data_IF_491474217651
#
_entry.id   IF_491474217651
#
_cell.length_a   1.000
_cell.length_b   1.000
_cell.length_c   1.000
_cell.angle_alpha   90.00
_cell.angle_beta   90.00
_cell.angle_gamma   90.00
#
_symmetry.space_group_name_H-M   'P 1'
#
loop_
_entity.id
_entity.type
_entity.pdbx_description
1 polymer ?
#
# COMPACT_ATOMS: atom_id res chain seq x y z
N UNK A 1 -22.54 22.76 -1.02
CA UNK A 1 -22.16 22.40 -2.20
C UNK A 1 -20.86 21.82 -2.35
N UNK A 2 -19.82 21.98 -1.47
CA UNK A 2 -18.30 21.60 -1.50
C UNK A 2 -18.60 20.12 -1.20
N UNK A 3 -19.62 19.93 0.02
CA UNK A 3 -19.15 18.01 0.07
C UNK A 3 -19.66 17.25 -0.75
N UNK A 4 -20.98 17.55 -1.74
CA UNK A 4 -21.53 16.64 -3.02
C UNK A 4 -20.68 16.75 -3.46
N UNK A 5 -19.38 17.38 -3.77
CA UNK A 5 -18.52 17.27 -5.00
C UNK A 5 -17.73 16.77 -4.50
N UNK A 6 -16.95 17.06 -3.22
CA UNK A 6 -15.97 15.43 -3.03
C UNK A 6 -16.99 14.45 -2.92
N UNK A 7 -17.29 14.22 -2.33
CA UNK A 7 -18.00 12.84 -2.24
C UNK A 7 -18.97 12.20 -3.71
N UNK A 8 -18.71 13.03 -4.58
CA UNK A 8 -19.42 12.59 -6.08
C UNK A 8 -17.88 12.51 -6.75
N UNK A 9 -16.64 13.16 -6.78
CA UNK A 9 -15.49 13.10 -7.34
C UNK A 9 -14.49 11.26 -6.82
N UNK A 10 -14.81 11.62 -5.36
CA UNK A 10 -14.65 10.06 -4.24
C UNK A 10 -15.16 9.01 -5.05
N UNK A 11 -16.36 8.77 -4.78
CA UNK A 11 -17.16 7.89 -5.62
C UNK A 11 -16.52 7.59 -7.19
N UNK A 12 -16.53 8.82 -8.12
CA UNK A 12 -15.88 8.50 -9.13
C UNK A 12 -14.33 7.99 -9.11
N UNK A 13 -13.29 8.50 -8.47
CA UNK A 13 -12.19 7.53 -7.97
C UNK A 13 -12.17 6.51 -7.70
N UNK A 14 -13.33 5.84 -6.83
CA UNK A 14 -13.03 4.84 -5.98
C UNK A 14 -13.67 3.77 -7.54
N UNK A 15 -14.75 3.99 -8.14
CA UNK A 15 -15.39 3.32 -9.34
C UNK A 15 -14.46 3.25 -10.35
N UNK A 16 -13.69 4.19 -11.14
CA UNK A 16 -12.79 3.81 -11.84
C UNK A 16 -11.02 2.93 -11.35
N UNK A 17 -11.11 3.05 -9.93
CA UNK A 17 -9.98 2.29 -9.43
C UNK A 17 -10.23 0.82 -9.20
N UNK A 18 -11.62 0.29 -9.01
CA UNK A 18 -12.41 -0.85 -9.34
C UNK A 18 -12.26 -1.30 -10.75
N UNK A 19 -11.92 -0.53 -11.87
CA UNK A 19 -11.98 -0.91 -12.95
C UNK A 19 -10.93 -1.30 -13.37
N UNK A 20 -9.61 -1.19 -13.07
CA UNK A 20 -8.03 -1.14 -13.11
C UNK A 20 -7.68 -0.21 -13.79
N UNK A 21 -7.95 1.06 -13.67
CA UNK A 21 -7.04 3.11 -13.97
C UNK A 21 -6.09 3.11 -12.74
N UNK A 22 -4.86 3.41 -13.67
CA UNK A 22 -4.05 3.53 -12.34
C UNK A 22 -4.43 4.64 -11.34
N UNK A 23 -4.30 4.78 -9.79
CA UNK A 23 -4.89 5.17 -9.22
C UNK A 23 -3.85 6.84 -9.08
N UNK A 24 -2.81 6.48 -10.04
CA UNK A 24 -1.67 7.56 -9.81
C UNK A 24 -2.32 8.73 -10.67
N UNK A 25 -2.84 8.23 -12.30
CA UNK A 25 -3.97 9.43 -12.73
C UNK A 25 -4.94 9.81 -12.34
N UNK A 26 -5.76 9.04 -11.88
CA UNK A 26 -7.19 9.35 -11.08
C UNK A 26 -7.39 9.94 -10.17
N UNK A 27 -5.88 10.22 -9.56
CA UNK A 27 -6.22 11.20 -8.06
C UNK A 27 -6.00 12.32 -8.65
N UNK A 28 -4.75 12.90 -9.36
CA UNK A 28 -5.60 14.60 -9.74
C UNK A 28 -6.13 14.39 -10.79
N UNK A 29 -7.06 13.79 -11.57
CA UNK A 29 -8.00 13.80 -12.67
C UNK A 29 -9.52 14.12 -11.32
N UNK A 30 -9.64 13.22 -10.40
CA UNK A 30 -10.60 13.62 -9.36
C UNK A 30 -10.58 14.64 -8.45
N UNK A 31 -8.94 15.41 -8.68
CA UNK A 31 -9.01 16.26 -7.81
C UNK A 31 -9.60 17.04 -8.56
N UNK A 32 -9.02 17.73 -9.77
CA UNK A 32 -9.99 18.56 -10.61
C UNK A 32 -11.49 18.68 -10.48
N UNK A 33 -11.76 17.55 -10.94
CA UNK A 33 -13.09 17.21 -11.22
C UNK A 33 -13.66 17.93 -9.93
N UNK A 34 -14.05 17.14 -8.64
CA UNK A 34 -13.83 17.90 -7.40
C UNK A 34 -14.07 19.68 -7.20
N UNK A 35 -12.91 20.40 -7.86
CA UNK A 35 -12.75 21.64 -8.07
C UNK A 35 -13.24 22.50 -9.19
N UNK A 36 -13.96 21.38 -9.64
CA UNK A 36 -14.80 21.88 -11.28
C UNK A 36 -16.29 21.80 -10.89
N UNK A 37 -16.79 21.23 -9.81
CA UNK A 37 -18.21 21.10 -9.06
C UNK A 37 -18.28 21.67 -8.30
N UNK A 38 -17.19 22.23 -7.76
CA UNK A 38 -17.13 23.37 -6.30
C UNK A 38 -16.98 24.83 -7.11
N UNK A 39 -16.95 24.98 -8.68
CA UNK A 39 -16.53 26.00 -9.26
C UNK A 39 -15.32 27.11 -8.31
N UNK A 40 -14.43 26.21 -8.68
CA UNK A 40 -13.21 26.72 -8.22
C UNK A 40 -11.96 26.56 -8.98
N UNK A 41 -10.63 27.77 -9.35
CA UNK A 41 -9.88 27.82 -10.00
C UNK A 41 -8.64 26.57 -9.81
N UNK A 42 -9.45 25.48 -11.16
CA UNK A 42 -8.71 24.41 -11.71
C UNK A 42 -6.99 24.46 -11.41
N UNK A 43 -6.55 24.99 -12.10
CA UNK A 43 -5.25 25.27 -12.12
C UNK A 43 -4.43 25.40 -11.02
N UNK A 44 -5.25 26.00 -9.88
CA UNK A 44 -4.66 26.49 -8.65
C UNK A 44 -5.05 25.47 -7.52
N UNK A 45 -6.24 24.64 -7.77
CA UNK A 45 -6.46 23.14 -6.64
C UNK A 45 -5.00 22.03 -7.39
N UNK A 46 -4.60 21.87 -8.93
CA UNK A 46 -3.77 21.15 -9.42
C UNK A 46 -2.22 21.77 -8.82
N UNK A 47 -2.27 22.89 -8.87
CA UNK A 47 -0.78 23.00 -8.75
C UNK A 47 -0.26 23.43 -6.99
N UNK A 48 -1.48 24.08 -6.25
CA UNK A 48 -0.79 24.56 -5.10
C UNK A 48 -1.61 23.58 -3.93
N UNK A 49 -2.89 22.76 -4.01
CA UNK A 49 -3.25 22.07 -3.20
C UNK A 49 -2.85 20.66 -3.83
N UNK A 50 -3.18 19.95 -4.83
CA UNK A 50 -2.40 18.71 -5.24
C UNK A 50 -1.29 17.99 -5.34
N UNK A 51 -0.59 19.79 -6.21
CA UNK A 51 0.91 18.95 -5.82
C UNK A 51 1.67 19.12 -4.96
N UNK A 52 1.42 19.98 -4.06
CA UNK A 52 1.70 20.74 -2.83
C UNK A 52 1.70 19.69 -1.42
N UNK A 53 0.28 19.18 -1.48
CA UNK A 53 0.20 17.98 -0.73
C UNK A 53 0.90 16.42 -1.35
N UNK A 54 1.18 16.39 -2.62
CA UNK A 54 1.65 15.20 -3.45
C UNK A 54 3.33 15.37 -2.92
N UNK A 55 3.77 16.28 -3.05
CA UNK A 55 5.23 16.59 -2.43
C UNK A 55 5.94 16.28 -1.37
N UNK A 56 4.65 16.92 0.10
CA UNK A 56 4.45 17.05 1.22
C UNK A 56 4.46 15.17 1.35
N UNK A 57 4.18 15.11 0.80
CA UNK A 57 4.04 13.13 1.23
C UNK A 57 4.79 12.18 0.73
N UNK A 58 5.48 12.49 -0.64
CA UNK A 58 6.71 12.27 -1.58
C UNK A 58 7.71 12.04 0.27
N UNK A 59 7.94 13.68 0.48
CA UNK A 59 9.20 14.11 1.11
C UNK A 59 8.94 13.35 2.36
N UNK A 60 8.01 13.46 2.71
CA UNK A 60 7.57 12.40 4.56
C UNK A 60 8.33 10.94 3.98
N UNK A 61 7.49 10.51 3.50
CA UNK A 61 7.63 9.00 3.38
C UNK A 61 8.82 8.59 2.21
N UNK A 62 9.29 9.16 1.43
CA UNK A 62 9.93 8.59 0.73
C UNK A 62 11.14 7.83 1.12
N UNK A 63 11.90 8.63 2.25
CA UNK A 63 13.37 7.63 3.10
C UNK A 63 12.58 6.08 4.07
N UNK A 64 11.31 5.98 4.05
CA UNK A 64 10.41 4.96 4.32
C UNK A 64 10.28 4.08 3.41
N UNK A 65 9.68 4.40 2.08
CA UNK A 65 9.56 3.80 0.89
C UNK A 65 10.68 3.19 0.55
N UNK A 66 12.06 3.68 0.10
CA UNK A 66 13.53 3.79 0.23
C UNK A 66 13.79 2.75 1.14
N UNK A 67 14.08 2.49 1.90
CA UNK A 67 14.63 1.65 2.78
C UNK A 67 14.06 0.76 2.81
N UNK A 68 12.43 0.50 2.80
CA UNK A 68 11.81 -0.91 2.65
C UNK A 68 11.74 -1.22 1.27
N UNK A 69 11.94 -0.68 0.04
CA UNK A 69 12.21 -1.25 -1.04
C UNK A 69 13.70 -2.14 -1.16
N UNK A 70 14.73 -1.69 -0.73
CA UNK A 70 15.99 -1.40 -0.50
C UNK A 70 15.96 -3.02 0.71
N UNK A 71 15.33 -3.24 1.65
CA UNK A 71 14.90 -4.20 2.50
C UNK A 71 14.90 -5.28 1.36
N UNK A 72 13.44 -5.36 0.94
CA UNK A 72 12.75 -5.93 0.78
C UNK A 72 13.72 -6.93 -0.80
N UNK A 73 14.48 -5.93 -1.47
CA UNK A 73 15.19 -6.25 -2.56
C UNK A 73 16.46 -7.21 -2.18
N UNK A 74 16.96 -6.27 -1.33
CA UNK A 74 18.17 -7.39 -0.39
C UNK A 74 17.58 -8.58 0.44
N UNK A 75 16.51 -8.71 1.04
CA UNK A 75 15.72 -10.18 1.25
C UNK A 75 15.91 -11.29 0.09
N UNK A 76 15.28 -10.61 -0.82
CA UNK A 76 15.33 -11.37 -2.23
C UNK A 76 16.75 -11.94 -2.70
N UNK A 77 17.55 -10.89 -2.64
CA UNK A 77 19.09 -11.05 -3.56
C UNK A 77 19.99 -12.20 -2.16
N UNK A 78 19.67 -11.99 -1.12
CA UNK A 78 20.43 -12.73 0.11
C UNK A 78 19.64 -14.18 -0.48
N UNK A 79 19.06 -14.51 -0.74
CA UNK A 79 18.21 -15.96 -0.50
C UNK A 79 16.99 -15.87 0.53
N UNK A 80 17.43 -15.40 1.54
CA UNK A 80 16.32 -14.90 3.13
C UNK A 80 14.77 -15.44 2.67
N UNK A 81 14.63 -14.81 1.94
CA UNK A 81 12.98 -14.89 1.64
C UNK A 81 12.62 -16.54 1.42
N UNK A 82 13.94 -17.49 0.39
CA UNK A 82 13.40 -19.06 0.33
C UNK A 82 13.84 -19.71 1.88
N UNK A 83 14.63 -19.08 2.53
CA UNK A 83 14.88 -20.05 4.11
C UNK A 83 13.95 -19.73 5.19
N UNK A 84 13.43 -18.64 5.11
CA UNK A 84 12.36 -18.42 5.70
C UNK A 84 11.16 -18.96 5.52
N UNK A 85 10.60 -19.06 4.45
CA UNK A 85 10.25 -19.84 3.60
C UNK A 85 10.11 -21.29 3.80
N UNK A 86 11.15 -22.06 4.11
CA UNK A 86 11.25 -23.82 4.18
C UNK A 86 11.08 -24.03 5.56
N UNK A 87 12.01 -22.45 6.55
CA UNK A 87 11.52 -22.81 8.16
C UNK A 87 10.28 -23.02 8.51
N UNK A 88 9.37 -22.21 7.54
CA UNK A 88 8.49 -21.74 8.33
C UNK A 88 7.28 -22.92 7.45
N UNK A 89 7.42 -23.37 6.94
CA UNK A 89 6.86 -24.63 6.02
C UNK A 89 6.99 -25.75 6.79
N UNK A 90 8.84 -26.10 7.18
CA UNK A 90 8.55 -27.38 8.17
C UNK A 90 7.75 -27.13 9.38
N UNK A 91 7.98 -26.02 9.76
CA UNK A 91 7.54 -25.65 11.57
C UNK A 91 5.82 -25.37 11.98
N UNK A 92 5.46 -24.97 10.56
CA UNK A 92 3.80 -24.62 10.95
C UNK A 92 3.09 -25.16 10.09
N UNK A 93 3.54 -26.23 8.85
CA UNK A 93 3.26 -26.61 7.48
C UNK A 93 2.36 -25.67 6.49
N UNK A 94 2.44 -25.84 5.36
CA UNK A 94 1.63 -24.71 4.37
C UNK A 94 0.57 -24.15 4.82
N UNK A 95 -0.19 -24.97 5.42
CA UNK A 95 -1.20 -24.47 5.63
C UNK A 95 -1.67 -23.29 6.57
N UNK A 96 -0.26 -22.81 7.05
CA UNK A 96 -0.51 -21.92 8.16
C UNK A 96 0.21 -20.34 7.55
N UNK A 97 0.55 -20.11 6.27
CA UNK A 97 1.60 -18.94 6.22
C UNK A 97 0.69 -17.64 6.18
N UNK A 98 -0.57 -18.13 5.88
CA UNK A 98 -1.37 -16.35 6.05
C UNK A 98 -1.16 -16.71 7.97
N UNK A 99 -1.43 -17.17 8.83
CA UNK A 99 -1.10 -16.75 10.51
C UNK A 99 -0.39 -16.33 10.39
N UNK A 100 1.28 -16.38 9.94
CA UNK A 100 2.10 -16.39 10.34
C UNK A 100 2.59 -15.01 9.84
N UNK A 101 2.15 -14.51 8.81
CA UNK A 101 1.58 -13.10 8.26
C UNK A 101 0.92 -11.97 9.06
N UNK A 102 -0.20 -12.61 9.87
CA UNK A 102 -0.98 -12.05 10.48
C UNK A 102 -0.54 -11.78 12.11
N UNK A 103 0.13 -12.85 12.30
CA UNK A 103 0.45 -12.43 13.92
C UNK A 103 1.96 -11.01 13.97
N UNK A 104 3.14 -11.42 12.47
CA UNK A 104 3.51 -10.41 12.91
C UNK A 104 3.34 -9.37 12.20
N UNK A 105 2.13 -8.98 11.75
CA UNK A 105 1.05 -8.12 11.49
C UNK A 105 0.58 -7.34 12.65
N UNK A 106 0.01 -8.13 13.67
CA UNK A 106 -0.52 -8.02 15.12
C UNK A 106 0.78 -7.38 15.80
N UNK A 107 1.92 -7.87 15.84
CA UNK A 107 3.11 -7.56 16.77
C UNK A 107 3.54 -6.38 16.39
N UNK A 108 3.85 -6.02 15.21
CA UNK A 108 4.04 -4.99 14.71
C UNK A 108 3.24 -3.85 14.93
N UNK A 109 1.99 -3.75 14.78
CA UNK A 109 1.24 -2.70 14.81
C UNK A 109 1.09 -2.51 17.06
N UNK A 110 0.87 -3.95 17.44
CA UNK A 110 1.33 -3.78 18.71
C UNK A 110 2.43 -3.16 19.55
N UNK A 111 3.42 -3.25 18.44
CA UNK A 111 4.70 -2.51 18.87
C UNK A 111 4.60 -0.71 18.71
N UNK A 112 3.38 -0.56 18.38
CA UNK A 112 3.58 1.19 18.26
C UNK A 112 3.76 1.59 16.75
N UNK A 113 4.19 0.59 15.83
CA UNK A 113 4.57 0.87 14.26
C UNK A 113 3.33 1.58 13.50
N UNK A 114 3.42 2.32 13.03
CA UNK A 114 2.48 2.84 11.95
C UNK A 114 2.06 2.02 10.52
N UNK A 115 1.22 1.82 11.02
CA UNK A 115 -0.13 0.87 9.17
C UNK A 115 1.06 1.15 7.79
N UNK A 116 1.56 2.27 7.85
CA UNK A 116 2.16 2.44 6.64
C UNK A 116 3.33 2.04 6.48
N UNK A 117 4.41 2.02 7.77
CA UNK A 117 5.29 1.17 8.18
C UNK A 117 5.37 0.11 8.30
N UNK A 118 4.57 -0.35 8.50
CA UNK A 118 4.54 -1.71 8.87
C UNK A 118 4.41 -2.75 7.67
N UNK A 119 3.15 -2.41 6.58
CA UNK A 119 3.31 -2.55 5.32
C UNK A 119 4.36 -2.97 4.62
N UNK A 120 5.70 -2.11 4.85
CA UNK A 120 6.78 -1.94 4.17
C UNK A 120 7.67 -3.42 4.76
N UNK A 121 7.82 -3.11 5.78
CA UNK A 121 8.34 -4.73 6.30
C UNK A 121 7.58 -5.96 6.33
N UNK A 122 6.18 -6.04 6.31
CA UNK A 122 5.45 -7.22 6.30
C UNK A 122 5.13 -7.58 5.12
N UNK A 123 5.01 -6.63 3.96
CA UNK A 123 4.88 -6.97 2.04
C UNK A 123 6.37 -7.85 2.25
N UNK A 124 7.14 -7.65 1.89
CA UNK A 124 8.53 -8.71 1.63
C UNK A 124 8.28 -9.89 2.35
N UNK A 125 7.86 -9.56 3.40
CA UNK A 125 8.18 -10.53 4.15
C UNK A 125 6.43 -11.79 4.05
N UNK A 126 5.37 -11.53 3.78
CA UNK A 126 4.62 -12.04 3.03
C UNK A 126 4.45 -12.36 1.84
N UNK A 127 5.28 -11.89 0.94
CA UNK A 127 5.70 -12.16 -0.15
C UNK A 127 6.69 -13.58 -0.11
N UNK A 128 7.46 -13.21 0.95
CA UNK A 128 8.21 -14.51 1.34
C UNK A 128 7.63 -15.83 1.68
N UNK A 129 6.43 -15.29 2.33
CA UNK A 129 5.92 -16.89 2.78
C UNK A 129 4.65 -17.55 2.05
N UNK A 130 4.19 -16.40 1.08
CA UNK A 130 3.06 -16.67 -0.04
C UNK A 130 3.98 -17.71 -0.96
N UNK A 131 5.43 -17.48 -1.40
CA UNK A 131 5.38 -17.78 -2.97
C UNK A 131 5.91 -19.49 -3.21
N UNK A 132 6.27 -20.00 -1.78
CA UNK A 132 6.43 -21.36 -1.46
C UNK A 132 5.60 -22.25 -0.80
N UNK A 133 4.28 -21.27 -0.21
CA UNK A 133 3.26 -22.03 0.15
C UNK A 133 1.98 -21.72 -1.13
N UNK A 134 2.10 -21.67 -2.18
CA UNK A 134 1.16 -21.11 -3.58
C UNK A 134 0.25 -20.63 -3.49
N UNK A 135 0.31 -20.01 -2.47
CA UNK A 135 -0.73 -18.72 -1.82
C UNK A 135 -1.09 -17.65 -3.02
N UNK A 136 -2.09 -17.03 -3.62
CA UNK A 136 -2.38 -16.39 -4.96
C UNK A 136 -2.01 -15.01 -3.96
N UNK A 137 -0.92 -14.08 -5.05
CA UNK A 137 -0.96 -12.54 -4.12
C UNK A 137 -1.90 -11.81 -4.07
N UNK A 138 -2.62 -11.91 -4.41
CA UNK A 138 -4.04 -11.20 -4.12
C UNK A 138 -4.50 -11.33 -2.78
N UNK A 139 -4.28 -11.96 -2.58
CA UNK A 139 -4.56 -12.55 -0.71
C UNK A 139 -4.00 -11.61 0.03
N UNK A 140 -2.22 -11.26 -0.03
CA UNK A 140 -1.57 -10.54 0.67
C UNK A 140 -2.05 -9.20 1.27
N UNK A 141 -3.01 -8.17 0.78
CA UNK A 141 -3.30 -7.08 1.23
C UNK A 141 -4.00 -7.45 2.66
N UNK A 142 -4.93 -8.98 2.65
CA UNK A 142 -5.88 -9.18 3.32
C UNK A 142 -5.54 -10.00 4.36
N UNK A 143 -4.06 -10.55 4.43
CA UNK A 143 -2.73 -11.01 5.58
C UNK A 143 -2.32 -9.70 6.07
N UNK A 144 -1.95 -8.42 5.59
CA UNK A 144 -1.15 -7.84 6.30
C UNK A 144 -2.12 -6.68 7.00
N UNK A 145 -3.59 -6.56 6.37
CA UNK A 145 -4.22 -5.27 6.93
C UNK A 145 -4.81 -6.35 8.49
#
# INVERSE_FOLDING_TARGET
MGILGILLALGLLIWLAYRGWSVLLLAPASALVAAAVAREPLLAHWTQTFMGSAARFVAQFFPLFLLGALFGKLMEDSGSVGAIARFMTERLGPRRAVLAVVLAGALVTYGGVSLFVAFFVLAPMAQALFRPADIPRRLMPAAIA
#
